data_IF_283969545988
#
_entry.id   IF_283969545988
#
_cell.length_a   1.000
_cell.length_b   1.000
_cell.length_c   1.000
_cell.angle_alpha   90.00
_cell.angle_beta   90.00
_cell.angle_gamma   90.00
#
_symmetry.space_group_name_H-M   'P 1'
#
loop_
_entity.id
_entity.type
_entity.pdbx_description
1 polymer ?
#
# COMPACT_ATOMS: atom_id res chain seq x y z
N UNK A 1 39.93 34.63 1.59
CA UNK A 1 38.79 34.87 1.95
C UNK A 1 37.56 34.04 1.40
N UNK A 2 36.61 33.20 2.17
CA UNK A 2 36.20 33.50 3.56
C UNK A 2 35.24 34.46 3.15
N UNK A 3 33.83 34.36 3.06
CA UNK A 3 32.57 33.54 3.28
C UNK A 3 31.45 33.88 2.54
N UNK A 4 30.81 32.93 2.21
CA UNK A 4 29.21 33.34 1.83
C UNK A 4 28.39 31.43 2.35
N UNK A 5 29.00 31.37 3.62
CA UNK A 5 28.92 30.44 4.68
C UNK A 5 26.89 30.48 4.85
N UNK A 6 26.17 29.07 5.21
CA UNK A 6 24.90 29.33 5.75
C UNK A 6 23.75 29.50 4.97
N UNK A 7 22.50 28.80 4.76
CA UNK A 7 22.19 27.72 5.23
C UNK A 7 21.25 26.58 4.21
N UNK A 8 21.93 25.50 3.68
CA UNK A 8 21.35 24.10 4.26
C UNK A 8 22.02 23.26 4.41
N UNK A 9 23.20 23.61 5.66
CA UNK A 9 23.24 22.11 5.94
C UNK A 9 22.54 21.79 7.36
N UNK A 10 21.76 21.61 7.55
CA UNK A 10 21.09 20.73 8.50
C UNK A 10 21.69 19.12 8.43
N UNK A 11 22.92 19.01 9.95
CA UNK A 11 23.29 17.46 9.81
C UNK A 11 22.49 17.06 10.63
N UNK A 12 21.50 15.90 9.94
CA UNK A 12 21.36 14.95 11.00
C UNK A 12 22.08 14.01 11.63
N UNK A 13 22.93 14.84 12.24
CA UNK A 13 23.88 14.16 13.89
C UNK A 13 23.36 12.67 14.09
N UNK A 14 23.84 11.89 13.84
CA UNK A 14 23.20 10.50 14.46
C UNK A 14 22.97 10.38 15.80
N UNK A 15 22.10 10.71 16.18
CA UNK A 15 21.25 9.87 17.26
C UNK A 15 20.24 8.54 16.84
N UNK A 16 21.81 7.40 16.55
CA UNK A 16 21.44 5.83 16.77
C UNK A 16 20.74 5.65 17.92
N UNK A 17 19.53 5.55 17.89
CA UNK A 17 19.04 4.28 18.27
C UNK A 17 17.77 3.03 17.31
N UNK A 18 19.06 2.19 17.21
CA UNK A 18 18.28 1.18 15.97
C UNK A 18 17.74 0.11 16.36
N UNK A 19 17.15 0.48 18.01
CA UNK A 19 16.47 -0.79 18.30
C UNK A 19 14.23 -0.27 18.48
N UNK A 20 14.08 1.26 17.95
CA UNK A 20 12.69 1.31 18.02
C UNK A 20 12.15 1.36 16.78
N UNK A 21 12.81 1.90 15.38
CA UNK A 21 12.66 2.43 14.29
C UNK A 21 12.04 0.96 13.47
N UNK A 22 12.36 0.10 13.76
CA UNK A 22 12.49 -1.50 12.90
C UNK A 22 10.90 -1.92 13.64
N UNK A 23 10.70 -1.92 14.97
CA UNK A 23 9.73 -2.73 15.54
C UNK A 23 8.36 -2.75 15.13
N UNK A 24 8.22 -1.87 14.30
CA UNK A 24 6.77 -1.60 13.67
C UNK A 24 6.53 -2.47 12.43
N UNK A 25 7.60 -2.48 12.00
CA UNK A 25 7.94 -3.84 10.81
C UNK A 25 6.97 -5.56 11.91
N UNK A 26 7.35 -5.50 12.75
CA UNK A 26 7.48 -6.77 12.98
C UNK A 26 5.96 -7.03 13.62
N UNK A 27 4.71 -5.82 13.55
CA UNK A 27 3.56 -5.95 13.74
C UNK A 27 2.93 -5.52 12.20
N UNK A 28 3.44 -4.97 11.09
CA UNK A 28 3.09 -5.05 9.99
C UNK A 28 1.73 -5.94 9.60
N UNK A 29 2.56 -7.67 9.94
CA UNK A 29 2.50 -9.20 9.10
C UNK A 29 0.50 -8.90 10.28
N UNK A 30 0.26 -8.80 11.18
CA UNK A 30 -0.48 -8.50 11.71
C UNK A 30 -1.99 -7.42 11.52
N UNK A 31 -1.34 -5.63 10.93
CA UNK A 31 -2.65 -4.96 10.26
C UNK A 31 -2.84 -5.72 8.81
N UNK A 32 -2.05 -6.45 7.64
CA UNK A 32 -1.92 -6.97 6.38
C UNK A 32 -2.85 -8.11 6.40
N UNK A 33 -2.88 -9.20 7.53
CA UNK A 33 -3.36 -10.10 7.25
C UNK A 33 -4.92 -9.70 7.45
N UNK A 34 -5.30 -8.61 8.40
CA UNK A 34 -6.00 -8.53 9.37
C UNK A 34 -6.98 -7.42 8.08
N UNK A 35 -6.50 -6.62 7.07
CA UNK A 35 -6.88 -5.93 6.05
C UNK A 35 -7.72 -6.86 4.83
N UNK A 36 -6.88 -8.03 4.84
CA UNK A 36 -7.47 -9.44 3.72
C UNK A 36 -8.41 -10.23 4.21
N UNK A 37 -8.34 -9.61 5.55
CA UNK A 37 -10.04 -10.72 6.02
C UNK A 37 -10.67 -9.53 5.90
N UNK A 38 -10.83 -8.35 6.17
CA UNK A 38 -11.74 -7.42 6.70
C UNK A 38 -12.15 -7.18 5.14
N UNK A 39 -10.95 -7.40 3.91
CA UNK A 39 -11.74 -7.07 2.62
C UNK A 39 -12.52 -8.37 2.01
N UNK A 40 -12.78 -9.54 2.53
CA UNK A 40 -13.49 -10.45 2.18
C UNK A 40 -14.75 -10.05 2.47
N UNK A 41 -15.09 -9.28 3.59
CA UNK A 41 -16.19 -9.36 4.83
C UNK A 41 -16.84 -7.92 4.44
N UNK A 42 -16.30 -7.10 3.42
CA UNK A 42 -17.29 -5.82 3.24
C UNK A 42 -18.07 -5.97 2.28
N UNK A 43 -18.90 -7.50 2.27
CA UNK A 43 -19.79 -7.57 0.81
C UNK A 43 -20.29 -9.11 0.97
N UNK A 44 -20.62 -9.16 -0.30
CA UNK A 44 -21.25 -11.10 -0.30
C UNK A 44 -20.04 -11.73 -0.47
N UNK A 45 -19.93 -12.96 -0.96
CA UNK A 45 -19.51 -14.03 -1.50
C UNK A 45 -18.71 -13.65 -2.34
N UNK A 46 -16.83 -14.08 -2.73
CA UNK A 46 -16.45 -12.56 -3.54
C UNK A 46 -16.78 -13.48 -5.13
N UNK A 47 -17.13 -12.22 -5.82
CA UNK A 47 -17.01 -12.48 -7.15
C UNK A 47 -15.73 -13.74 -7.92
N UNK A 48 -16.52 -14.88 -8.42
CA UNK A 48 -15.82 -15.50 -9.24
C UNK A 48 -15.36 -15.42 -10.40
N UNK A 49 -15.65 -14.47 -11.45
CA UNK A 49 -15.49 -13.32 -12.26
C UNK A 49 -14.29 -12.76 -12.65
N UNK A 50 -13.47 -13.17 -13.74
CA UNK A 50 -12.29 -12.94 -14.00
C UNK A 50 -12.37 -10.88 -14.12
N UNK A 51 -11.46 -10.37 -13.73
CA UNK A 51 -11.22 -8.88 -14.34
C UNK A 51 -10.81 -9.07 -15.50
N UNK A 52 -11.56 -7.73 -16.42
CA UNK A 52 -11.00 -7.62 -17.75
C UNK A 52 -10.33 -7.29 -18.16
N UNK A 53 -9.76 -6.55 -16.41
CA UNK A 53 -8.61 -5.74 -16.46
C UNK A 53 -7.26 -6.86 -16.23
N UNK A 54 -5.89 -6.67 -16.53
CA UNK A 54 -4.82 -7.43 -16.19
C UNK A 54 -4.35 -7.26 -15.09
N UNK A 55 -4.50 -7.80 -14.31
CA UNK A 55 -3.77 -7.37 -12.59
C UNK A 55 -2.40 -6.96 -12.73
N UNK A 56 -1.53 -5.87 -12.64
CA UNK A 56 -0.46 -5.37 -13.20
C UNK A 56 0.88 -6.03 -12.28
N UNK A 57 0.45 -7.49 -12.34
CA UNK A 57 2.16 -8.20 -11.81
C UNK A 57 3.26 -8.34 -12.23
N UNK A 58 3.48 -7.49 -13.61
CA UNK A 58 4.69 -7.18 -13.90
C UNK A 58 5.47 -6.25 -13.55
N UNK A 59 5.13 -4.95 -12.39
CA UNK A 59 4.93 -3.48 -11.83
C UNK A 59 5.58 -4.54 -10.52
N UNK A 60 4.94 -5.89 -9.52
CA UNK A 60 5.08 -6.45 -8.12
C UNK A 60 6.33 -7.01 -8.63
N UNK A 61 6.82 -7.66 -9.77
CA UNK A 61 7.76 -8.48 -9.85
C UNK A 61 8.89 -7.77 -10.46
N UNK A 62 9.02 -6.07 -11.12
CA UNK A 62 9.97 -5.71 -10.71
C UNK A 62 10.16 -5.10 -9.64
N UNK A 63 9.59 -4.61 -8.68
CA UNK A 63 9.57 -4.09 -7.26
C UNK A 63 9.96 -5.02 -6.37
N UNK A 64 9.69 -6.39 -6.54
CA UNK A 64 10.55 -7.25 -5.91
C UNK A 64 12.09 -7.05 -6.29
N UNK A 65 12.18 -6.39 -7.34
CA UNK A 65 14.04 -6.06 -7.55
C UNK A 65 14.79 -4.75 -7.23
N UNK A 66 14.18 -4.09 -6.71
CA UNK A 66 14.36 -2.32 -6.54
C UNK A 66 14.67 -2.54 -4.77
N UNK A 67 15.24 -1.47 -4.53
CA UNK A 67 15.68 -1.32 -3.39
C UNK A 67 14.63 -1.37 -2.13
N UNK A 68 14.93 -1.83 -1.32
CA UNK A 68 14.46 -1.72 0.50
C UNK A 68 13.93 -0.50 -0.02
N UNK A 69 13.77 0.44 0.36
CA UNK A 69 13.44 1.83 0.55
C UNK A 69 11.91 2.24 -0.65
N UNK A 70 12.71 1.76 -1.64
CA UNK A 70 11.83 1.80 -2.86
C UNK A 70 10.58 1.35 -2.65
N UNK A 71 10.68 -0.23 -2.19
CA UNK A 71 9.47 -1.39 -1.69
C UNK A 71 8.70 -0.93 -0.95
N UNK A 72 9.33 -0.39 0.29
CA UNK A 72 8.46 0.08 1.46
C UNK A 72 7.82 1.36 0.98
N UNK A 73 8.21 2.54 0.16
CA UNK A 73 7.55 3.56 -0.57
C UNK A 73 6.07 3.08 -1.28
N UNK A 74 6.58 1.60 -2.38
CA UNK A 74 5.95 1.37 -2.72
C UNK A 74 4.13 1.07 -2.20
N UNK A 75 4.77 -0.04 -1.17
CA UNK A 75 3.95 -0.73 -0.43
C UNK A 75 2.51 0.78 0.97
N UNK A 76 3.57 1.78 0.80
CA UNK A 76 2.60 2.98 1.27
C UNK A 76 1.85 3.69 0.46
N UNK A 77 2.47 3.79 -0.75
CA UNK A 77 2.04 4.53 -1.94
C UNK A 77 0.53 3.28 -2.60
N UNK A 78 0.61 2.75 -2.52
CA UNK A 78 -0.26 1.78 -3.06
C UNK A 78 -1.34 1.57 -1.83
N UNK A 79 -0.97 1.59 -0.30
CA UNK A 79 -2.33 1.24 0.83
C UNK A 79 -2.67 2.31 0.68
N UNK A 80 -2.36 3.60 0.38
CA UNK A 80 -3.12 5.32 0.71
C UNK A 80 -3.94 5.44 -0.47
N UNK A 81 -3.57 5.00 -1.74
CA UNK A 81 -4.29 4.70 -2.93
C UNK A 81 -5.32 3.65 -2.52
N UNK A 82 -5.78 2.58 -2.01
CA UNK A 82 -6.62 2.03 -1.76
C UNK A 82 -7.41 2.48 -0.54
N UNK A 83 -6.69 3.35 0.47
CA UNK A 83 -7.49 4.24 0.90
C UNK A 83 -8.32 5.30 0.50
N UNK A 84 -7.93 5.48 -0.39
CA UNK A 84 -9.06 6.86 -0.82
C UNK A 84 -10.28 5.97 -1.96
N UNK A 85 -9.67 4.88 -2.11
CA UNK A 85 -10.71 4.65 -3.24
C UNK A 85 -11.72 3.51 -2.01
N UNK A 86 -11.54 3.72 -0.76
CA UNK A 86 -12.68 3.10 0.08
C UNK A 86 -13.14 4.18 0.90
N UNK A 87 -12.43 5.56 1.00
CA UNK A 87 -12.59 6.83 1.38
C UNK A 87 -14.12 7.43 0.42
N UNK A 88 -15.36 7.51 1.59
CA UNK A 88 -16.51 8.39 1.61
C UNK A 88 -16.20 9.86 0.39
N UNK A 89 -16.83 9.60 -0.95
CA UNK A 89 -16.48 10.96 -1.81
C UNK A 89 -17.43 12.39 -1.08
N UNK A 90 -18.22 11.99 -0.43
CA UNK A 90 -18.82 12.81 0.39
C UNK A 90 -19.32 12.67 1.70
N UNK A 91 -19.11 13.47 2.96
CA UNK A 91 -19.80 13.22 4.28
C UNK A 91 -21.26 13.33 4.45
N UNK A 92 -21.98 14.41 3.52
CA UNK A 92 -23.39 14.82 3.46
C UNK A 92 -24.28 13.97 2.34
N UNK A 93 -23.11 13.28 1.61
CA UNK A 93 -24.60 11.96 0.61
C UNK A 93 -24.69 10.69 1.50
N UNK A 94 -25.81 10.32 0.81
CA UNK A 94 -26.14 8.93 1.73
C UNK A 94 -25.41 8.01 0.89
N UNK A 95 -24.45 7.37 2.40
CA UNK A 95 -23.40 6.29 2.32
C UNK A 95 -23.99 5.60 0.85
N UNK A 96 -23.19 4.59 0.46
CA UNK A 96 -22.97 3.45 -0.63
C UNK A 96 -24.06 2.59 0.36
N UNK A 97 -24.02 1.47 -0.57
CA UNK A 97 -24.32 0.31 0.23
C UNK A 97 -23.66 -0.55 0.52
N UNK A 98 -22.31 -0.47 0.24
CA UNK A 98 -21.01 -0.91 0.77
C UNK A 98 -20.56 -0.45 1.95
N UNK A 99 -20.42 0.69 2.34
CA UNK A 99 -20.49 1.62 3.63
C UNK A 99 -21.00 0.87 4.62
N UNK A 100 -20.08 -0.08 5.37
CA UNK A 100 -20.78 -0.33 6.31
C UNK A 100 -19.45 -0.44 7.49
N UNK A 101 -19.80 -0.54 9.02
CA UNK A 101 -19.09 -0.01 10.34
C UNK A 101 -17.65 -1.21 9.78
N UNK A 102 -17.68 -2.10 9.18
CA UNK A 102 -16.43 -3.06 8.94
C UNK A 102 -15.44 -2.11 8.39
N UNK A 103 -15.99 -1.44 6.64
CA UNK A 103 -15.47 -0.16 5.85
C UNK A 103 -14.56 0.39 6.47
N UNK A 104 -14.72 1.12 7.87
CA UNK A 104 -14.50 1.99 8.75
C UNK A 104 -13.05 1.66 9.01
N UNK A 105 -13.11 -0.29 9.51
CA UNK A 105 -12.17 -0.76 10.61
C UNK A 105 -11.21 -1.11 9.27
N UNK A 106 -11.31 -1.31 7.95
CA UNK A 106 -10.84 -1.88 7.11
C UNK A 106 -9.92 -0.45 6.72
N UNK A 107 -10.68 0.54 6.90
CA UNK A 107 -9.43 2.28 6.40
C UNK A 107 -8.95 2.43 7.80
N UNK A 108 -9.05 2.41 8.92
CA UNK A 108 -8.24 2.57 9.70
C UNK A 108 -7.54 1.29 9.76
N UNK A 109 -7.40 0.45 9.34
CA UNK A 109 -6.29 -0.42 9.52
C UNK A 109 -4.99 -0.03 8.01
N UNK A 110 -5.85 0.18 6.93
CA UNK A 110 -4.94 0.68 5.82
C UNK A 110 -4.23 2.43 6.33
N UNK A 111 -4.87 2.94 7.05
CA UNK A 111 -4.37 3.79 7.19
C UNK A 111 -3.16 4.00 8.54
N UNK A 112 -3.54 2.85 9.87
CA UNK A 112 -2.27 2.30 10.32
C UNK A 112 -1.12 1.90 9.62
N UNK A 113 -1.80 1.04 8.57
CA UNK A 113 -0.15 0.40 7.87
C UNK A 113 0.81 1.71 7.35
N UNK A 114 0.24 2.71 6.31
CA UNK A 114 0.63 3.80 5.92
C UNK A 114 1.49 4.89 7.40
N UNK A 115 0.74 5.14 8.05
CA UNK A 115 1.58 5.95 9.25
C UNK A 115 2.69 4.80 9.88
N UNK A 116 2.46 4.20 10.10
CA UNK A 116 3.63 3.01 10.48
C UNK A 116 4.70 2.91 9.61
N UNK A 117 4.54 2.64 8.53
CA UNK A 117 5.39 2.75 7.22
C UNK A 117 6.35 4.15 6.90
N UNK A 118 5.27 5.44 7.14
CA UNK A 118 5.98 6.99 7.15
C UNK A 118 6.97 6.95 8.18
N UNK A 119 6.09 6.44 9.14
CA UNK A 119 7.51 6.53 11.01
C UNK A 119 8.78 5.65 10.70
N UNK A 120 8.64 4.40 9.86
CA UNK A 120 9.80 3.73 9.97
C UNK A 120 10.86 4.15 8.36
N UNK A 121 10.26 5.20 7.77
CA UNK A 121 10.75 5.56 6.07
C UNK A 121 11.29 7.18 6.69
N UNK A 122 12.45 7.65 7.53
CA UNK A 122 12.99 8.78 7.83
C UNK A 122 13.57 9.80 6.64
N UNK A 123 13.53 9.41 5.31
CA UNK A 123 14.24 9.49 4.14
C UNK A 123 13.19 9.94 3.24
N UNK A 124 12.86 11.32 3.21
CA UNK A 124 12.12 11.95 2.42
C UNK A 124 12.56 12.18 1.33
N UNK A 125 13.82 11.41 0.07
CA UNK A 125 13.12 12.58 -1.25
C UNK A 125 12.88 11.17 -2.06
N UNK A 126 11.55 11.61 -2.16
CA UNK A 126 10.76 11.26 -2.95
C UNK A 126 11.43 11.44 -4.64
N UNK A 127 11.66 10.48 -5.55
CA UNK A 127 11.90 10.53 -7.00
C UNK A 127 10.08 10.90 -7.67
N UNK A 128 9.57 12.46 -7.78
CA UNK A 128 8.60 12.46 -7.78
C UNK A 128 7.46 11.69 -9.26
N UNK A 129 9.04 11.51 -10.17
CA UNK A 129 8.25 10.56 -11.44
C UNK A 129 7.81 8.96 -10.84
N UNK A 130 8.38 8.23 -9.83
CA UNK A 130 7.86 7.37 -9.59
C UNK A 130 6.68 6.77 -8.93
N UNK A 131 6.15 7.88 -7.90
CA UNK A 131 4.90 7.76 -7.27
C UNK A 131 3.76 8.24 -8.57
N UNK A 132 4.03 9.01 -9.29
CA UNK A 132 3.28 9.22 -10.24
C UNK A 132 2.90 8.30 -10.96
N UNK A 133 3.95 7.41 -11.93
CA UNK A 133 3.85 5.78 -12.65
C UNK A 133 2.78 4.90 -11.16
N UNK A 134 3.20 4.78 -10.37
CA UNK A 134 2.36 3.75 -9.22
C UNK A 134 1.07 3.97 -9.32
N UNK A 135 0.79 5.35 -8.59
CA UNK A 135 -0.76 6.10 -9.13
C UNK A 135 -1.48 5.83 -9.84
N UNK A 136 -0.91 6.35 -11.46
CA UNK A 136 -1.52 5.99 -12.74
C UNK A 136 -1.63 4.48 -12.99
N UNK A 137 -1.00 3.73 -12.09
CA UNK A 137 -1.14 2.21 -13.11
C UNK A 137 -2.44 1.76 -11.70
N UNK A 138 -2.16 1.88 -11.04
CA UNK A 138 -3.44 1.42 -9.97
C UNK A 138 -4.53 2.04 -10.22
N UNK A 139 -4.41 3.74 -10.40
CA UNK A 139 -5.79 3.98 -10.41
C UNK A 139 -6.31 3.78 -12.31
N UNK A 140 -5.64 3.32 -13.24
CA UNK A 140 -6.07 2.97 -14.30
C UNK A 140 -6.52 1.37 -13.93
N UNK A 141 -6.23 0.40 -13.41
CA UNK A 141 -6.45 -0.63 -13.20
C UNK A 141 -7.63 -0.80 -12.32
N UNK A 142 -8.06 -0.04 -10.87
CA UNK A 142 -9.38 0.28 -10.54
C UNK A 142 -10.24 1.09 -11.48
N UNK A 143 -10.10 2.53 -11.95
CA UNK A 143 -10.69 3.24 -12.92
C UNK A 143 -11.05 2.21 -14.04
N UNK A 144 -10.24 1.26 -15.02
CA UNK A 144 -10.89 0.23 -16.13
C UNK A 144 -11.69 -0.90 -15.49
N UNK A 145 -11.45 -1.04 -14.36
CA UNK A 145 -12.01 -2.21 -13.97
C UNK A 145 -13.98 -1.79 -13.39
N UNK A 146 -13.38 -0.22 -12.92
CA UNK A 146 -15.20 0.24 -12.43
C UNK A 146 -15.91 0.98 -14.01
N UNK A 147 -15.64 1.14 -14.67
CA UNK A 147 -15.72 1.24 -16.24
C UNK A 147 -16.22 0.20 -16.76
N UNK A 148 -15.97 -0.62 -17.20
CA UNK A 148 -15.82 -2.17 -17.68
C UNK A 148 -17.24 -2.85 -16.95
N UNK A 149 -17.07 -2.54 -15.53
CA UNK A 149 -18.26 -3.02 -14.80
C UNK A 149 -19.67 -2.48 -14.97
N UNK A 150 -19.63 -1.51 -15.15
CA UNK A 150 -20.77 -0.13 -15.04
C UNK A 150 -21.34 -0.54 -16.20
N UNK A 151 -20.21 -0.91 -17.76
CA UNK A 151 -20.65 -0.92 -18.98
C UNK A 151 -21.31 -2.27 -19.30
N UNK A 152 -20.64 -3.58 -18.29
CA UNK A 152 -21.13 -4.63 -18.95
C UNK A 152 -22.28 -5.36 -17.91
N UNK A 153 -22.41 -4.93 -16.54
CA UNK A 153 -22.81 -5.81 -15.52
C UNK A 153 -24.23 -4.84 -14.83
N UNK A 154 -24.40 -3.56 -15.66
CA UNK A 154 -25.15 -2.67 -15.23
C UNK A 154 -25.92 -2.46 -13.75
N UNK A 155 -24.85 -2.62 -12.90
CA UNK A 155 -25.53 -2.18 -11.51
C UNK A 155 -23.70 -1.93 -10.40
N UNK A 156 -23.91 -1.01 -9.95
CA UNK A 156 -22.96 -0.31 -8.73
C UNK A 156 -22.71 -1.27 -8.17
N UNK A 157 -23.12 -2.21 -7.69
CA UNK A 157 -22.67 -3.45 -6.93
C UNK A 157 -22.10 -4.38 -7.47
N UNK A 158 -22.06 -4.95 -8.87
CA UNK A 158 -21.31 -5.62 -9.11
C UNK A 158 -20.27 -5.72 -8.90
N UNK A 159 -19.80 -3.68 -9.78
CA UNK A 159 -18.89 -3.18 -9.89
C UNK A 159 -17.94 -3.08 -8.79
N UNK A 160 -18.33 -2.88 -7.15
CA UNK A 160 -18.02 -2.75 -6.33
C UNK A 160 -17.06 -4.12 -5.70
N UNK A 161 -18.17 -5.09 -5.96
CA UNK A 161 -17.19 -6.70 -5.81
C UNK A 161 -16.12 -6.93 -6.63
N UNK A 162 -16.12 -6.70 -7.98
CA UNK A 162 -14.62 -6.69 -8.77
C UNK A 162 -13.88 -5.47 -8.19
N UNK A 163 -13.82 -4.53 -7.67
CA UNK A 163 -13.16 -3.29 -7.21
C UNK A 163 -12.71 -4.37 -5.50
N UNK A 164 -13.39 -5.07 -4.62
CA UNK A 164 -12.86 -5.79 -3.55
C UNK A 164 -12.53 -6.32 -3.79
N UNK A 165 -12.39 -7.49 -5.12
CA UNK A 165 -11.73 -8.60 -5.33
C UNK A 165 -10.25 -7.97 -6.08
N UNK A 166 -9.98 -6.96 -6.72
CA UNK A 166 -9.04 -6.35 -6.92
C UNK A 166 -7.90 -5.88 -5.99
N UNK A 167 -8.43 -5.20 -5.35
CA UNK A 167 -7.97 -4.79 -4.15
C UNK A 167 -7.32 -5.58 -3.13
N UNK A 168 -8.37 -7.13 -3.18
CA UNK A 168 -7.62 -8.21 -2.45
C UNK A 168 -6.66 -8.75 -2.75
N UNK A 169 -6.72 -8.90 -4.54
CA UNK A 169 -5.10 -9.07 -5.19
C UNK A 169 -3.75 -8.46 -4.71
N UNK A 170 -3.87 -7.04 -5.16
CA UNK A 170 -3.29 -6.39 -4.46
C UNK A 170 -2.85 -6.30 -2.93
N UNK A 171 -3.27 -6.17 -1.89
CA UNK A 171 -3.25 -6.70 -0.68
C UNK A 171 -1.75 -7.68 -0.59
N UNK A 172 -2.72 -8.90 -1.23
CA UNK A 172 -1.59 -10.15 -1.32
C UNK A 172 -0.24 -9.75 -1.40
N UNK A 173 -0.24 -9.40 -3.07
CA UNK A 173 0.98 -9.13 -3.15
C UNK A 173 2.14 -8.06 -2.82
N UNK A 174 1.52 -6.83 -2.09
CA UNK A 174 1.93 -5.96 -1.20
C UNK A 174 2.47 -7.06 -0.11
N UNK A 175 1.67 -7.79 0.52
CA UNK A 175 2.03 -8.91 2.03
C UNK A 175 3.63 -9.96 1.67
N UNK A 176 3.50 -10.43 -0.29
CA UNK A 176 4.73 -11.05 -0.49
C UNK A 176 5.48 -9.52 -0.87
N UNK A 177 5.24 -8.40 -1.26
CA UNK A 177 6.50 -7.45 -1.30
C UNK A 177 7.41 -7.58 0.03
N UNK A 178 6.37 -7.57 1.48
CA UNK A 178 6.83 -7.12 2.23
C UNK A 178 7.34 -7.86 2.92
N UNK A 179 6.75 -9.50 2.86
CA UNK A 179 7.57 -10.85 2.95
C UNK A 179 9.28 -10.99 2.52
N UNK A 180 9.30 -10.48 1.50
CA UNK A 180 10.48 -10.48 0.51
C UNK A 180 11.81 -9.43 1.27
N UNK A 181 10.87 -8.27 1.69
CA UNK A 181 11.75 -7.64 2.51
C UNK A 181 12.58 -8.05 3.90
N UNK A 182 11.56 -8.36 4.88
CA UNK A 182 11.85 -9.03 5.50
C UNK A 182 13.37 -10.61 5.45
N UNK A 183 12.84 -11.57 4.53
CA UNK A 183 13.59 -12.63 4.51
C UNK A 183 14.81 -11.82 4.36
N UNK A 184 15.00 -10.94 3.40
CA UNK A 184 16.08 -10.15 3.00
C UNK A 184 17.23 -9.82 3.81
N UNK A 185 16.58 -9.14 4.97
CA UNK A 185 17.35 -8.54 5.90
C UNK A 185 17.31 -9.40 6.95
N UNK A 186 16.68 -10.77 7.23
CA UNK A 186 17.56 -11.54 7.88
C UNK A 186 18.83 -12.23 7.58
N UNK A 187 18.80 -12.54 5.59
CA UNK A 187 20.07 -13.02 5.50
C UNK A 187 20.79 -12.27 5.37
N UNK A 188 20.79 -10.83 5.90
CA UNK A 188 22.12 -9.87 5.62
C UNK A 188 22.55 -9.86 7.06
N UNK A 189 21.78 -10.36 8.21
CA UNK A 189 22.15 -10.30 9.53
C UNK A 189 22.70 -11.57 10.16
N UNK A 190 22.30 -13.30 9.14
CA UNK A 190 23.05 -13.89 9.16
C UNK A 190 24.52 -14.13 8.85
N UNK A 191 24.79 -13.34 7.98
CA UNK A 191 25.56 -13.12 7.30
C UNK A 191 27.31 -12.58 7.93
N UNK A 192 26.08 -11.14 9.09
CA UNK A 192 27.02 -10.41 10.11
C UNK A 192 27.56 -11.50 10.80
N UNK A 193 26.70 -12.15 11.40
CA UNK A 193 26.78 -12.69 12.87
C UNK A 193 27.78 -13.87 12.46
N UNK A 194 28.07 -14.56 11.15
CA UNK A 194 29.22 -15.51 10.90
C UNK A 194 30.50 -15.01 10.69
N UNK A 195 30.94 -14.01 10.59
CA UNK A 195 31.92 -13.64 10.57
C UNK A 195 32.49 -12.78 11.48
#
# INVERSE_FOLDING_TARGET
MLTWTLVLFFFCSAAATPGLRCDWLEHYGHYSNWTLVLVEQLGGPMTEQESPVSFPYRLYEQMRSAKVDDRLLFIRDSLDLISGLFEPADPSVSLPPWQTDRSQDFLLLLHRQTDGLNNTCSVCVCNDTYIVCVCVCVCVCVCVCVCVCVCVQGGAAASWELIRRETKSHLLQLDLLFASIRGSAAASRGRSAAR
#
